data_IF_848957823555
#
_entry.id   IF_848957823555
#
_cell.length_a   1.000
_cell.length_b   1.000
_cell.length_c   1.000
_cell.angle_alpha   90.00
_cell.angle_beta   90.00
_cell.angle_gamma   90.00
#
_symmetry.space_group_name_H-M   'P 1'
#
loop_
_entity.id
_entity.type
_entity.pdbx_description
1 polymer ?
#
# COMPACT_ATOMS: atom_id res chain seq x y z
N UNK A 1 -13.28 -11.73 2.02
CA UNK A 1 -13.53 -12.81 2.78
C UNK A 1 -13.36 -12.02 4.65
N UNK A 2 -13.55 -11.73 5.40
CA UNK A 2 -13.30 -11.09 6.59
C UNK A 2 -12.80 -11.66 7.35
N UNK A 3 -11.93 -11.70 8.07
CA UNK A 3 -10.82 -11.72 9.43
C UNK A 3 -10.87 -11.24 10.53
N UNK A 4 -11.30 -11.72 12.02
CA UNK A 4 -11.19 -11.35 13.00
C UNK A 4 -10.35 -10.97 13.53
N UNK A 5 -9.95 -10.11 14.02
CA UNK A 5 -8.34 -9.31 14.62
C UNK A 5 -8.93 -9.43 16.14
N UNK A 6 -8.75 -9.88 16.96
CA UNK A 6 -8.58 -9.84 18.63
C UNK A 6 -7.84 -8.52 18.88
N UNK A 7 -8.19 -7.11 19.81
CA UNK A 7 -7.57 -6.23 20.32
C UNK A 7 -8.17 -5.63 21.67
N UNK A 8 -7.29 -5.29 22.17
CA UNK A 8 -7.74 -4.79 23.80
C UNK A 8 -8.84 -3.16 23.59
N UNK A 9 -9.78 -2.94 24.68
CA UNK A 9 -10.06 -2.11 24.72
C UNK A 9 -9.67 -1.11 24.48
N UNK A 10 -8.73 -0.72 25.14
CA UNK A 10 -7.97 1.09 24.69
C UNK A 10 -7.27 1.23 23.44
N UNK A 11 -6.96 0.10 22.18
CA UNK A 11 -6.55 0.27 21.27
C UNK A 11 -8.06 0.69 20.04
N UNK A 12 -9.17 -0.82 21.11
CA UNK A 12 -10.61 0.01 20.15
C UNK A 12 -11.17 1.45 20.28
N UNK A 13 -10.52 2.32 21.59
CA UNK A 13 -10.95 3.48 21.50
C UNK A 13 -10.01 4.68 20.73
N UNK A 14 -8.77 4.24 20.84
CA UNK A 14 -7.65 4.97 19.94
C UNK A 14 -7.69 4.60 18.31
N UNK A 15 -8.44 3.58 18.00
CA UNK A 15 -8.68 3.82 16.63
C UNK A 15 -10.13 4.11 16.28
N UNK A 16 -11.30 4.57 17.02
CA UNK A 16 -12.52 5.04 17.19
C UNK A 16 -12.39 6.38 16.90
N UNK A 17 -11.22 6.72 17.73
CA UNK A 17 -10.78 8.96 17.71
C UNK A 17 -9.95 8.72 16.45
N UNK A 18 -9.43 7.68 16.32
CA UNK A 18 -8.59 8.22 14.73
C UNK A 18 -9.40 7.68 13.61
N UNK A 19 -10.75 6.98 13.89
CA UNK A 19 -11.91 7.37 12.54
C UNK A 19 -11.89 8.37 12.43
N UNK A 20 -12.64 8.81 13.70
CA UNK A 20 -13.00 10.76 13.60
C UNK A 20 -12.04 11.46 12.82
N UNK A 21 -10.52 11.32 12.96
CA UNK A 21 -10.03 12.58 12.99
C UNK A 21 -9.66 12.46 10.77
N UNK A 22 -9.17 10.89 10.78
CA UNK A 22 -9.05 10.71 9.42
C UNK A 22 -10.47 10.36 8.69
N UNK A 23 -11.15 11.05 8.84
CA UNK A 23 -12.90 10.76 8.61
C UNK A 23 -13.19 9.40 7.88
N UNK A 24 -12.55 8.66 8.28
CA UNK A 24 -12.71 6.93 7.80
C UNK A 24 -13.77 6.31 8.09
N UNK A 25 -14.45 5.72 7.06
CA UNK A 25 -15.92 5.14 6.78
C UNK A 25 -15.57 3.71 7.77
N UNK A 26 -14.47 3.41 7.94
CA UNK A 26 -14.73 1.75 8.28
C UNK A 26 -13.18 1.64 9.34
N UNK A 27 -12.89 0.62 10.24
CA UNK A 27 -11.57 0.52 10.78
C UNK A 27 -11.08 0.08 9.88
N UNK A 28 -11.18 -0.54 8.82
CA UNK A 28 -10.12 -0.99 7.86
C UNK A 28 -9.53 -0.25 7.37
N UNK A 29 -9.68 1.11 6.81
CA UNK A 29 -9.71 2.04 6.15
C UNK A 29 -8.44 2.36 7.09
N UNK A 30 -8.79 2.74 8.50
CA UNK A 30 -8.13 3.53 9.26
C UNK A 30 -6.66 2.66 9.51
N UNK A 31 -6.50 1.21 9.48
CA UNK A 31 -5.23 0.82 9.72
C UNK A 31 -4.93 0.51 8.10
N UNK A 32 -5.68 0.41 7.10
CA UNK A 32 -5.01 0.57 5.85
C UNK A 32 -4.28 1.89 5.43
N UNK A 33 -5.02 3.36 6.17
CA UNK A 33 -3.84 4.19 5.85
C UNK A 33 -2.52 4.07 6.97
N UNK A 34 -2.81 3.87 8.01
CA UNK A 34 -1.86 3.79 8.68
C UNK A 34 -0.98 3.17 8.15
N UNK A 35 -1.08 2.11 8.09
CA UNK A 35 0.06 1.17 7.42
C UNK A 35 0.92 1.05 6.24
N UNK A 36 0.15 2.15 5.41
CA UNK A 36 0.60 3.04 4.14
C UNK A 36 1.30 3.74 4.42
N UNK A 37 0.52 4.75 5.69
CA UNK A 37 1.83 5.83 5.84
C UNK A 37 3.24 5.47 6.74
N UNK A 38 3.06 4.18 7.63
CA UNK A 38 4.25 3.94 7.82
C UNK A 38 5.22 2.74 7.09
N UNK A 39 4.60 2.54 5.96
CA UNK A 39 5.22 1.53 4.94
C UNK A 39 6.25 2.18 4.18
N UNK A 40 5.37 3.80 3.83
CA UNK A 40 5.96 4.93 3.13
C UNK A 40 6.11 5.02 1.90
N UNK A 41 4.48 3.86 1.53
CA UNK A 41 4.12 3.35 0.06
C UNK A 41 3.35 4.35 -0.63
N UNK A 42 3.79 5.02 -1.83
CA UNK A 42 2.86 5.69 -2.26
C UNK A 42 1.62 4.73 -3.07
N UNK A 43 0.34 5.52 -2.58
CA UNK A 43 -0.93 4.95 -2.74
C UNK A 43 -1.16 4.57 -4.70
N UNK A 44 0.37 5.18 -5.22
CA UNK A 44 0.41 4.95 -6.79
C UNK A 44 1.95 4.81 -6.96
N UNK A 45 2.21 3.83 -7.81
CA UNK A 45 3.41 3.50 -8.28
C UNK A 45 3.34 4.22 -9.39
N UNK A 46 2.29 4.92 -9.81
CA UNK A 46 1.82 5.36 -11.41
C UNK A 46 2.93 6.53 -11.91
N UNK A 47 3.47 7.20 -10.41
CA UNK A 47 3.79 8.58 -11.01
C UNK A 47 5.95 7.92 -10.87
N UNK A 48 6.36 7.11 -10.18
CA UNK A 48 7.28 6.62 -10.17
C UNK A 48 8.44 5.94 -11.00
N UNK A 49 7.76 5.66 -11.77
CA UNK A 49 7.95 4.86 -13.09
C UNK A 49 8.05 6.36 -14.42
N UNK A 50 7.92 7.43 -13.93
CA UNK A 50 8.28 8.77 -15.17
C UNK A 50 9.55 8.87 -15.35
N UNK A 51 10.02 7.59 -16.41
CA UNK A 51 11.52 7.62 -16.63
C UNK A 51 12.31 5.99 -16.52
N UNK A 52 11.52 5.30 -16.45
CA UNK A 52 11.61 4.22 -16.80
C UNK A 52 12.08 3.92 -18.14
N UNK A 53 13.53 3.79 -18.44
CA UNK A 53 14.39 3.83 -19.85
C UNK A 53 13.58 2.53 -20.53
N UNK A 54 13.21 2.91 -21.44
CA UNK A 54 12.20 2.05 -22.71
C UNK A 54 13.05 0.76 -22.83
N UNK A 55 12.62 -0.43 -22.46
CA UNK A 55 12.73 -1.85 -22.59
C UNK A 55 13.20 -1.85 -24.24
N UNK A 56 14.51 -1.87 -24.79
CA UNK A 56 15.26 -2.49 -25.69
C UNK A 56 15.15 -3.43 -25.73
N UNK A 57 14.45 -4.05 -26.84
CA UNK A 57 14.59 -5.64 -26.76
C UNK A 57 16.71 -6.05 -27.63
N UNK A 58 17.32 -6.29 -26.75
CA UNK A 58 18.34 -6.98 -27.47
C UNK A 58 17.86 -8.59 -28.15
N UNK A 59 18.27 -8.28 -29.48
CA UNK A 59 18.13 -9.24 -30.26
C UNK A 59 19.45 -10.27 -30.19
N UNK A 60 19.17 -11.03 -29.43
CA UNK A 60 19.94 -12.49 -29.22
C UNK A 60 20.75 -12.45 -30.61
N UNK A 61 21.89 -12.65 -30.29
CA UNK A 61 22.84 -12.72 -31.75
C UNK A 61 22.50 -14.30 -32.12
N UNK A 62 21.89 -14.71 -32.67
CA UNK A 62 21.88 -16.06 -33.15
C UNK A 62 23.45 -16.86 -33.01
N UNK A 63 23.50 -17.93 -32.17
CA UNK A 63 25.23 -18.81 -32.44
C UNK A 63 24.97 -19.40 -33.28
N UNK A 64 25.64 -19.22 -34.03
CA UNK A 64 25.75 -19.77 -35.20
C UNK A 64 26.86 -21.22 -35.06
N UNK A 65 26.41 -22.60 -35.16
CA UNK A 65 27.34 -23.74 -34.87
C UNK A 65 28.04 -23.98 -36.06
#
# INVERSE_FOLDING_TARGET
MTTTVQVDEKTLKTLATLKRELKARSYQEVIERLINEKRKVPDSMFGYAKGSRHHTHDRETEHVL
#
